data_IF_348823198819
#
_entry.id   IF_348823198819
#
_cell.length_a   1.000
_cell.length_b   1.000
_cell.length_c   1.000
_cell.angle_alpha   90.00
_cell.angle_beta   90.00
_cell.angle_gamma   90.00
#
_symmetry.space_group_name_H-M   'P 1'
#
loop_
_entity.id
_entity.type
_entity.pdbx_description
1 polymer ?
#
# COMPACT_ATOMS: atom_id res chain seq x y z
N UNK A 1 53.66 1.04 51.59
CA UNK A 1 53.19 1.86 50.08
C UNK A 1 53.68 1.33 48.90
N UNK A 2 53.47 1.09 48.07
CA UNK A 2 53.79 0.54 46.80
C UNK A 2 53.49 1.18 46.05
N UNK A 3 54.33 1.86 44.77
CA UNK A 3 53.95 3.22 43.81
C UNK A 3 53.72 2.21 42.68
N UNK A 4 52.17 2.65 41.83
CA UNK A 4 51.93 1.72 40.91
C UNK A 4 52.78 2.19 39.12
N UNK A 5 53.01 0.96 38.91
CA UNK A 5 54.25 1.42 37.62
C UNK A 5 53.15 1.80 36.35
N UNK A 6 54.05 2.75 35.57
CA UNK A 6 53.81 3.94 34.51
C UNK A 6 53.08 2.57 33.52
N UNK A 7 52.34 3.01 32.65
CA UNK A 7 51.17 2.92 31.72
C UNK A 7 52.42 2.74 30.26
N UNK A 8 52.36 1.84 29.66
CA UNK A 8 53.21 1.95 27.96
C UNK A 8 52.74 2.82 27.17
N UNK A 9 53.33 3.68 26.73
CA UNK A 9 53.16 4.58 25.79
C UNK A 9 52.71 4.25 24.08
N UNK A 10 51.63 4.21 23.86
CA UNK A 10 51.26 3.97 22.59
C UNK A 10 52.27 3.99 21.18
N UNK A 11 53.31 3.30 20.44
CA UNK A 11 54.36 3.43 19.39
C UNK A 11 53.71 4.52 18.05
N UNK A 12 54.44 5.68 17.65
CA UNK A 12 54.44 6.29 16.80
C UNK A 12 53.56 6.12 16.05
N UNK A 13 53.40 5.03 15.14
CA UNK A 13 52.93 4.31 14.05
C UNK A 13 51.36 4.00 14.72
N UNK A 14 51.31 3.67 15.73
CA UNK A 14 49.71 3.78 16.22
C UNK A 14 48.79 4.62 16.44
N UNK A 15 49.14 5.96 16.29
CA UNK A 15 48.81 7.28 17.09
C UNK A 15 48.75 7.62 15.53
N UNK A 16 49.32 8.04 14.63
CA UNK A 16 48.97 8.18 13.14
C UNK A 16 48.52 7.32 12.18
N UNK A 17 47.84 5.71 12.67
CA UNK A 17 46.69 5.31 12.27
C UNK A 17 45.57 5.66 12.67
N UNK A 18 45.32 6.19 13.93
CA UNK A 18 44.27 6.14 14.49
C UNK A 18 44.15 7.63 14.06
N UNK A 19 44.71 8.86 13.75
CA UNK A 19 44.63 10.17 13.29
C UNK A 19 44.38 10.05 11.87
N UNK A 20 45.04 9.32 10.99
CA UNK A 20 44.76 9.11 9.60
C UNK A 20 43.27 8.71 9.50
N UNK A 21 42.56 7.57 10.36
CA UNK A 21 41.35 6.94 10.25
C UNK A 21 40.37 8.27 11.02
N UNK A 22 40.71 8.88 12.01
CA UNK A 22 40.00 9.85 11.94
C UNK A 22 39.57 11.59 11.36
N UNK A 23 40.98 11.19 10.26
CA UNK A 23 40.99 12.41 9.35
C UNK A 23 40.07 11.92 7.84
N UNK A 24 40.01 10.61 7.15
CA UNK A 24 39.70 9.86 6.65
C UNK A 24 38.06 9.70 6.88
N UNK A 25 37.50 9.91 7.97
CA UNK A 25 36.18 9.78 8.72
C UNK A 25 35.70 11.62 8.62
N UNK A 26 36.52 12.35 8.62
CA UNK A 26 36.23 13.61 8.54
C UNK A 26 35.56 14.31 7.43
N UNK A 27 36.05 13.65 5.99
CA UNK A 27 36.07 13.89 4.54
C UNK A 27 35.03 13.24 3.58
N UNK A 28 34.57 12.35 4.92
CA UNK A 28 33.66 11.66 3.61
C UNK A 28 32.51 12.67 3.87
N UNK A 29 31.81 12.85 2.31
CA UNK A 29 30.62 13.87 2.36
C UNK A 29 29.75 13.80 3.49
N UNK A 30 29.79 14.35 4.70
CA UNK A 30 28.18 14.66 5.07
C UNK A 30 27.31 14.65 4.67
N UNK A 31 26.50 13.37 4.07
CA UNK A 31 25.01 13.69 3.76
C UNK A 31 24.60 14.35 4.93
N UNK A 32 24.23 15.16 5.05
CA UNK A 32 23.15 15.84 6.19
C UNK A 32 22.39 15.46 5.71
N UNK A 33 21.78 14.31 6.97
CA UNK A 33 20.24 13.85 6.40
C UNK A 33 19.70 15.01 6.63
N UNK A 34 18.96 15.63 6.14
CA UNK A 34 18.43 17.18 5.87
C UNK A 34 16.78 16.66 6.86
N UNK A 35 16.91 16.45 7.79
CA UNK A 35 16.44 16.13 9.10
C UNK A 35 14.86 16.86 8.26
N UNK A 36 13.67 16.03 8.15
CA UNK A 36 12.48 16.83 7.57
C UNK A 36 12.18 18.08 8.49
N UNK A 37 12.36 19.19 8.11
CA UNK A 37 12.28 20.43 8.72
C UNK A 37 11.19 20.57 9.48
N UNK A 38 11.15 21.33 10.26
CA UNK A 38 9.91 22.04 11.10
C UNK A 38 9.06 22.95 9.93
N UNK A 39 7.57 22.43 9.55
CA UNK A 39 7.23 23.54 8.40
C UNK A 39 7.49 24.76 8.55
N UNK A 40 7.81 25.24 7.74
CA UNK A 40 8.69 26.99 7.68
C UNK A 40 7.65 28.08 7.87
N UNK A 41 6.46 27.66 7.88
CA UNK A 41 5.21 28.77 8.26
C UNK A 41 4.29 27.99 8.97
N UNK A 42 4.40 27.45 10.04
CA UNK A 42 3.59 26.42 10.85
C UNK A 42 2.72 25.82 10.36
N UNK A 43 2.84 25.24 9.05
CA UNK A 43 1.73 24.84 8.22
C UNK A 43 2.65 23.77 7.32
N UNK A 44 1.99 22.52 6.99
CA UNK A 44 2.67 21.24 6.47
C UNK A 44 2.80 21.46 5.03
N UNK A 45 3.38 21.98 4.24
CA UNK A 45 4.01 21.87 2.59
C UNK A 45 3.73 20.46 1.79
N UNK A 46 2.50 20.39 1.21
CA UNK A 46 2.02 18.84 0.57
C UNK A 46 1.77 19.29 -1.24
N UNK A 47 2.75 18.26 -1.46
CA UNK A 47 2.15 18.26 -3.33
C UNK A 47 1.81 16.59 -3.12
N UNK A 48 0.93 16.65 -4.48
CA UNK A 48 -0.16 15.66 -4.67
C UNK A 48 0.15 15.66 -5.47
N UNK A 49 0.67 14.26 -5.97
CA UNK A 49 1.01 13.41 -7.44
C UNK A 49 -0.27 12.23 -8.03
N UNK A 50 -1.00 12.58 -8.87
CA UNK A 50 -1.84 11.90 -9.17
C UNK A 50 -2.97 12.27 -8.39
N UNK A 51 -3.93 13.51 -9.15
CA UNK A 51 -5.02 14.29 -8.38
C UNK A 51 -6.23 14.09 -8.91
N UNK A 52 -6.67 13.87 -10.13
CA UNK A 52 -7.76 13.30 -10.30
C UNK A 52 -8.21 11.34 -9.74
N UNK A 53 -9.84 11.38 -9.61
CA UNK A 53 -10.44 10.19 -9.53
C UNK A 53 -9.93 9.75 -7.62
N UNK A 54 -9.31 9.01 -7.39
CA UNK A 54 -8.79 8.57 -6.05
C UNK A 54 -7.59 9.44 -5.37
N UNK A 55 -7.30 10.48 -6.32
CA UNK A 55 -6.36 11.12 -6.03
C UNK A 55 -6.84 12.83 -5.68
N UNK A 56 -8.36 12.67 -6.04
CA UNK A 56 -9.03 13.69 -5.51
C UNK A 56 -9.24 13.72 -3.95
N UNK A 57 -9.48 12.18 -3.37
CA UNK A 57 -9.86 12.34 -2.25
C UNK A 57 -8.82 12.46 -1.37
N UNK A 58 -7.45 12.51 -1.22
CA UNK A 58 -6.51 13.20 -1.03
C UNK A 58 -6.57 14.49 -0.74
N UNK A 59 -6.44 15.24 -1.77
CA UNK A 59 -6.73 16.32 -2.06
C UNK A 59 -7.70 17.14 -1.15
N UNK A 60 -9.04 16.51 -1.54
CA UNK A 60 -10.10 17.13 -0.81
C UNK A 60 -10.23 17.41 0.93
N UNK A 61 -9.61 15.85 1.47
CA UNK A 61 -9.09 15.62 2.97
C UNK A 61 -7.81 16.97 3.15
N UNK A 62 -6.59 16.65 2.65
CA UNK A 62 -6.27 18.02 3.15
C UNK A 62 -6.25 19.31 2.95
N UNK A 63 -7.35 19.74 2.06
CA UNK A 63 -7.90 20.84 1.92
C UNK A 63 -8.73 21.22 3.17
N UNK A 64 -9.65 20.47 3.75
CA UNK A 64 -9.96 20.50 4.89
C UNK A 64 -9.17 20.87 6.21
N UNK A 65 -7.45 20.19 6.14
CA UNK A 65 -6.78 20.60 7.34
C UNK A 65 -6.17 21.71 7.77
N UNK A 66 -6.68 22.94 8.54
CA UNK A 66 -6.02 24.12 8.46
C UNK A 66 -4.27 23.60 8.49
N UNK A 67 -3.77 23.26 9.09
CA UNK A 67 -2.34 22.61 9.19
C UNK A 67 -1.51 22.79 7.64
N UNK A 68 -1.97 21.96 6.95
CA UNK A 68 -1.62 21.72 5.67
C UNK A 68 -1.78 22.74 4.65
N UNK A 69 -0.45 23.21 3.87
CA UNK A 69 -0.66 24.21 2.58
C UNK A 69 -0.13 23.12 1.51
N UNK A 70 -1.13 23.16 0.28
CA UNK A 70 -1.30 22.93 -1.08
C UNK A 70 -0.02 23.52 -1.74
N UNK A 71 1.37 22.87 -2.13
CA UNK A 71 2.17 23.63 -2.64
C UNK A 71 2.33 23.51 -4.36
N UNK A 72 2.31 22.21 -4.32
CA UNK A 72 2.60 21.29 -5.81
C UNK A 72 1.26 20.56 -6.31
N UNK A 73 1.10 20.36 -7.51
CA UNK A 73 0.43 19.46 -8.27
C UNK A 73 0.98 18.48 -9.12
N UNK A 74 0.96 17.36 -9.69
CA UNK A 74 1.13 16.33 -10.61
C UNK A 74 0.36 15.64 -11.66
N UNK A 75 0.07 15.90 -12.54
CA UNK A 75 -0.79 15.01 -13.42
C UNK A 75 -0.37 14.94 -15.14
N UNK A 76 -0.16 14.32 -15.51
CA UNK A 76 -0.34 13.97 -16.71
C UNK A 76 -1.59 14.52 -17.90
N UNK A 77 -2.87 14.10 -17.32
CA UNK A 77 -3.90 14.54 -17.78
C UNK A 77 -4.69 15.84 -17.49
N UNK A 78 -4.68 16.63 -18.03
CA UNK A 78 -5.29 17.93 -18.23
C UNK A 78 -6.81 17.83 -17.46
N UNK A 79 -7.64 16.71 -18.18
CA UNK A 79 -8.74 17.03 -18.43
C UNK A 79 -9.10 16.25 -16.94
N UNK A 80 -8.12 15.41 -16.42
CA UNK A 80 -8.75 14.68 -14.81
C UNK A 80 -7.98 16.11 -13.82
N UNK A 81 -6.53 17.22 -13.82
CA UNK A 81 -6.63 18.44 -13.62
C UNK A 81 -7.91 19.24 -13.50
N UNK A 82 -8.76 19.65 -14.58
CA UNK A 82 -9.77 20.51 -14.49
C UNK A 82 -10.79 20.33 -13.89
N UNK A 83 -11.35 18.53 -14.10
CA UNK A 83 -12.05 18.20 -13.18
C UNK A 83 -11.85 17.92 -11.54
N UNK A 84 -10.36 17.89 -10.94
CA UNK A 84 -10.73 18.35 -9.83
C UNK A 84 -10.36 19.73 -9.28
N UNK A 85 -10.14 20.85 -10.11
CA UNK A 85 -10.11 21.88 -9.73
C UNK A 85 -11.60 22.57 -9.75
N UNK A 86 -12.91 21.74 -10.60
CA UNK A 86 -14.17 22.24 -10.48
C UNK A 86 -14.92 21.50 -9.30
N UNK A 87 -13.93 20.21 -8.77
CA UNK A 87 -14.77 19.32 -7.68
C UNK A 87 -14.43 20.48 -6.15
N UNK A 88 -12.71 20.91 -6.32
CA UNK A 88 -12.27 21.49 -5.71
C UNK A 88 -12.84 23.02 -5.17
N UNK A 89 -13.38 24.08 -5.91
CA UNK A 89 -14.03 24.54 -5.94
C UNK A 89 -15.38 24.50 -5.17
N UNK A 90 -16.55 23.57 -5.79
CA UNK A 90 -17.61 23.01 -4.95
C UNK A 90 -17.48 22.90 -3.70
N UNK A 91 -16.36 21.94 -3.53
CA UNK A 91 -16.17 21.56 -2.33
C UNK A 91 -15.97 22.96 -1.30
N UNK A 92 -15.27 23.78 -1.63
CA UNK A 92 -15.11 25.24 -1.37
C UNK A 92 -16.01 26.28 -0.81
N UNK A 93 -17.05 26.26 -1.80
CA UNK A 93 -18.32 27.03 -1.69
C UNK A 93 -19.05 25.87 -0.46
N UNK A 94 -19.06 24.63 -1.00
CA UNK A 94 -20.11 24.01 -0.29
C UNK A 94 -19.63 24.26 1.58
N UNK A 95 -18.34 24.04 2.04
CA UNK A 95 -17.73 23.82 3.22
C UNK A 95 -16.99 24.71 3.95
N UNK A 96 -17.49 26.09 2.84
CA UNK A 96 -16.91 27.19 3.76
C UNK A 96 -15.29 27.30 4.25
N UNK A 97 -14.27 26.26 3.05
CA UNK A 97 -13.00 25.89 3.33
C UNK A 97 -12.19 27.56 2.79
N UNK A 98 -11.30 27.97 4.57
CA UNK A 98 -10.00 29.37 3.43
C UNK A 98 -9.06 28.67 2.94
N UNK A 99 -9.04 27.36 2.35
CA UNK A 99 -7.91 27.11 1.60
C UNK A 99 -7.28 27.73 0.21
N UNK A 100 -6.61 27.56 -0.19
CA UNK A 100 -6.37 28.42 -1.66
C UNK A 100 -7.39 28.07 -2.86
N UNK A 101 -7.63 28.70 -3.41
CA UNK A 101 -7.91 28.13 -5.10
C UNK A 101 -7.07 27.12 -5.42
N UNK A 102 -7.79 26.04 -5.98
CA UNK A 102 -6.62 24.91 -6.66
C UNK A 102 -5.61 25.28 -7.80
N UNK A 103 -6.72 26.06 -8.74
CA UNK A 103 -5.74 26.58 -9.49
C UNK A 103 -4.63 27.73 -9.36
N UNK A 104 -4.45 28.01 -8.43
CA UNK A 104 -3.35 28.85 -7.94
C UNK A 104 -1.96 27.67 -7.26
N UNK A 105 -2.56 26.84 -7.09
CA UNK A 105 -1.27 25.56 -6.91
C UNK A 105 -0.10 24.96 -8.07
N UNK A 106 0.68 25.39 -7.69
CA UNK A 106 1.52 24.69 -9.15
C UNK A 106 1.72 23.85 -9.20
N UNK A 107 1.04 23.69 -10.92
CA UNK A 107 0.81 22.25 -11.72
C UNK A 107 2.34 22.13 -12.06
N UNK A 108 2.37 20.59 -12.43
CA UNK A 108 3.64 20.06 -13.18
C UNK A 108 2.85 18.63 -14.24
N UNK A 109 3.51 18.27 -15.04
CA UNK A 109 2.91 17.20 -15.46
C UNK A 109 4.00 16.05 -15.54
N UNK A 110 4.74 15.92 -14.95
CA UNK A 110 6.45 14.77 -14.44
C UNK A 110 6.45 15.62 -13.04
N UNK A 111 6.49 14.55 -12.55
CA UNK A 111 7.26 14.41 -11.13
C UNK A 111 8.00 14.66 -10.96
N UNK A 112 9.19 13.77 -11.73
CA UNK A 112 10.84 14.13 -12.10
C UNK A 112 11.19 15.65 -12.31
N UNK A 113 10.47 16.44 -12.60
CA UNK A 113 11.06 18.17 -12.74
C UNK A 113 10.17 18.60 -11.94
N UNK A 114 9.34 18.04 -11.10
CA UNK A 114 8.75 18.95 -9.91
C UNK A 114 9.67 18.28 -9.03
N UNK A 115 10.54 17.26 -8.56
CA UNK A 115 11.37 17.69 -7.48
C UNK A 115 13.09 17.93 -7.94
N UNK A 116 13.29 17.75 -9.41
CA UNK A 116 14.36 18.67 -9.66
C UNK A 116 13.90 20.32 -9.64
N UNK A 117 13.18 20.78 -9.11
CA UNK A 117 13.05 22.21 -9.48
C UNK A 117 12.21 22.76 -8.15
N UNK A 118 11.44 22.25 -7.27
CA UNK A 118 10.47 22.57 -6.47
C UNK A 118 10.38 21.56 -5.42
N UNK A 119 11.56 20.46 -4.69
CA UNK A 119 11.59 19.99 -3.62
C UNK A 119 11.50 20.46 -2.44
N UNK A 120 12.41 22.09 -2.67
CA UNK A 120 12.78 22.65 -1.79
C UNK A 120 11.33 23.54 -0.81
N UNK A 121 10.70 23.27 -1.57
CA UNK A 121 8.89 24.21 -1.28
C UNK A 121 7.80 23.19 -1.05
N UNK A 122 8.72 21.45 -0.58
CA UNK A 122 7.89 20.30 -0.20
C UNK A 122 8.20 19.65 1.17
N UNK A 123 7.26 19.14 2.19
CA UNK A 123 7.78 18.52 3.24
C UNK A 123 7.04 17.44 3.22
N UNK A 124 5.95 17.27 2.13
CA UNK A 124 5.03 15.81 1.97
C UNK A 124 4.51 15.61 1.00
N UNK A 125 4.34 14.25 0.31
CA UNK A 125 3.71 14.04 -0.77
C UNK A 125 2.58 12.83 -0.91
N UNK A 126 1.84 13.05 -1.53
CA UNK A 126 0.72 12.14 -1.44
C UNK A 126 0.94 11.64 -2.83
N UNK A 127 0.71 9.71 -3.38
CA UNK A 127 0.66 9.41 -4.39
C UNK A 127 -0.12 8.74 -5.24
N UNK A 128 -0.56 9.25 -5.73
CA UNK A 128 -2.66 8.68 -5.97
C UNK A 128 -2.45 7.80 -7.41
N UNK A 129 -1.33 8.27 -8.13
CA UNK A 129 -1.04 7.71 -9.39
C UNK A 129 -1.68 6.19 -9.73
N UNK A 130 -2.04 5.56 -11.40
CA UNK A 130 -1.86 4.03 -11.32
C UNK A 130 -0.70 3.53 -10.98
N UNK A 131 -0.84 1.75 -10.44
CA UNK A 131 0.19 0.69 -9.73
C UNK A 131 1.77 1.50 -9.95
N UNK A 132 1.87 1.24 -11.31
CA UNK A 132 3.25 1.06 -11.78
C UNK A 132 3.83 2.44 -11.75
N UNK A 133 3.02 3.60 -11.20
CA UNK A 133 4.41 5.04 -10.76
C UNK A 133 4.06 5.60 -9.26
N UNK A 134 3.41 4.12 -8.54
CA UNK A 134 4.02 4.34 -7.38
C UNK A 134 4.88 4.13 -6.82
N UNK A 135 6.00 3.07 -7.16
CA UNK A 135 7.48 3.00 -6.42
C UNK A 135 8.66 4.38 -7.12
N UNK A 136 8.09 4.94 -8.31
CA UNK A 136 9.04 5.99 -8.87
C UNK A 136 9.07 7.45 -7.91
N UNK A 137 7.48 7.60 -8.70
CA UNK A 137 7.31 8.81 -7.28
C UNK A 137 7.81 8.81 -5.62
N UNK A 138 6.94 7.81 -5.20
CA UNK A 138 7.68 7.52 -3.88
C UNK A 138 9.32 7.86 -3.66
N UNK A 139 10.01 6.69 -4.40
CA UNK A 139 10.98 6.53 -4.33
C UNK A 139 11.81 7.99 -4.22
N UNK A 140 11.44 8.68 -5.45
CA UNK A 140 12.24 10.42 -5.36
C UNK A 140 11.87 11.05 -4.49
N UNK A 141 10.87 10.82 -3.70
CA UNK A 141 10.27 11.57 -2.61
C UNK A 141 11.23 11.54 -1.12
N UNK A 142 11.11 10.29 -0.97
CA UNK A 142 11.91 9.56 0.25
C UNK A 142 13.50 9.93 -0.32
N UNK A 143 14.30 10.12 -1.55
CA UNK A 143 15.55 10.13 -2.02
C UNK A 143 15.29 11.75 -1.53
N UNK A 144 14.91 12.81 -1.38
CA UNK A 144 14.10 13.94 -1.15
C UNK A 144 13.98 14.44 0.44
N UNK A 145 14.32 12.88 1.20
CA UNK A 145 13.90 13.48 2.20
C UNK A 145 12.21 13.84 2.85
N UNK A 146 11.40 13.44 1.31
CA UNK A 146 9.75 13.69 2.13
C UNK A 146 8.91 12.86 2.86
N UNK A 147 8.25 13.26 3.67
CA UNK A 147 7.18 12.60 4.40
C UNK A 147 6.23 11.81 3.04
N UNK A 148 5.98 10.47 2.96
CA UNK A 148 5.21 10.05 1.63
C UNK A 148 4.07 9.08 2.49
N UNK A 149 2.89 9.72 1.71
CA UNK A 149 1.26 8.65 1.56
C UNK A 149 0.98 8.12 0.39
N UNK A 150 1.08 6.84 0.01
CA UNK A 150 1.19 5.96 -1.04
C UNK A 150 -0.31 5.45 -1.72
N UNK A 151 -1.25 5.73 -2.33
CA UNK A 151 -2.31 4.06 -2.19
C UNK A 151 -1.94 2.80 -2.11
N UNK A 152 -2.84 2.13 -2.29
CA UNK A 152 -2.59 0.80 -2.82
C UNK A 152 -2.77 0.72 -3.85
N UNK A 153 -2.35 -1.11 -4.74
CA UNK A 153 -0.80 -1.87 -3.36
C UNK A 153 0.04 -0.88 -3.13
N UNK A 154 1.05 -1.06 -2.53
CA UNK A 154 1.91 0.08 -2.41
C UNK A 154 3.03 0.27 -3.66
N UNK A 155 3.20 -0.62 -4.20
CA UNK A 155 4.01 -0.58 -5.42
C UNK A 155 3.48 -1.80 -6.41
N UNK A 156 3.81 -2.09 -7.39
CA UNK A 156 3.61 -2.73 -8.54
C UNK A 156 4.13 -4.06 -8.34
N UNK A 157 5.64 -4.15 -8.03
CA UNK A 157 6.58 -5.40 -7.98
C UNK A 157 7.02 -5.61 -6.63
N UNK A 158 6.99 -6.77 -5.98
CA UNK A 158 7.72 -7.19 -4.27
C UNK A 158 9.15 -6.03 -4.47
N UNK A 159 9.94 -6.62 -5.10
CA UNK A 159 11.25 -5.66 -4.99
C UNK A 159 11.43 -4.24 -4.91
N UNK A 160 10.06 -3.17 -5.87
CA UNK A 160 10.07 -1.89 -5.54
C UNK A 160 9.73 -1.85 -3.78
N UNK A 161 8.82 -2.88 -3.30
CA UNK A 161 8.24 -2.81 -1.98
C UNK A 161 9.58 -2.61 -1.01
N UNK A 162 10.53 -3.53 -1.14
CA UNK A 162 11.19 -3.98 -0.33
C UNK A 162 12.26 -2.76 -0.66
N UNK A 163 12.30 -2.09 -1.43
CA UNK A 163 13.79 -1.25 -1.86
C UNK A 163 12.56 0.31 -1.46
N UNK A 164 11.46 0.55 -1.13
CA UNK A 164 10.56 1.55 -0.72
C UNK A 164 11.01 1.35 1.03
N UNK A 165 11.05 0.26 1.61
CA UNK A 165 10.72 0.38 2.79
C UNK A 165 12.39 0.94 3.17
N UNK A 166 13.32 0.03 2.52
CA UNK A 166 14.83 0.34 2.50
C UNK A 166 15.23 2.17 2.75
N UNK A 167 14.52 2.93 1.42
CA UNK A 167 14.56 4.21 1.19
C UNK A 167 13.84 4.58 2.52
N UNK A 168 12.80 4.11 3.06
CA UNK A 168 12.17 5.28 4.28
C UNK A 168 12.76 4.86 5.32
N UNK A 169 13.87 3.31 5.41
CA UNK A 169 14.28 3.67 6.72
C UNK A 169 15.85 4.43 7.12
N UNK A 170 16.33 4.63 5.28
CA UNK A 170 17.53 5.37 5.55
C UNK A 170 17.00 7.11 5.82
N UNK A 171 15.37 7.25 5.05
CA UNK A 171 15.08 8.62 5.05
C UNK A 171 14.89 8.94 6.38
N UNK A 172 14.50 7.97 7.20
CA UNK A 172 13.84 9.00 8.90
C UNK A 172 12.50 9.82 8.13
N UNK A 173 11.90 9.00 7.82
CA UNK A 173 10.70 10.15 7.55
C UNK A 173 9.24 9.24 7.82
N UNK A 174 7.77 9.81 7.64
CA UNK A 174 6.88 9.27 8.13
C UNK A 174 6.27 8.83 6.89
N UNK A 175 6.14 7.39 7.00
CA UNK A 175 4.82 7.03 5.67
C UNK A 175 3.91 6.34 6.02
N UNK A 176 3.23 6.24 5.25
CA UNK A 176 1.62 5.57 5.07
C UNK A 176 1.23 5.02 4.01
N UNK A 177 0.40 4.11 3.58
CA UNK A 177 -0.18 3.55 2.73
C UNK A 177 -1.29 3.70 2.85
N UNK A 178 -2.57 3.72 1.57
CA UNK A 178 -3.75 4.12 1.75
C UNK A 178 -4.57 3.27 1.61
N UNK A 179 -4.54 2.27 2.56
CA UNK A 179 -5.77 1.17 2.81
C UNK A 179 -6.52 1.77 4.03
N UNK A 180 -7.43 2.55 3.91
CA UNK A 180 -8.53 3.28 4.40
C UNK A 180 -8.73 2.43 5.82
N UNK A 181 -8.82 0.95 5.86
CA UNK A 181 -9.77 0.06 6.84
C UNK A 181 -8.82 -0.17 8.45
N UNK A 182 -7.43 0.30 7.37
CA UNK A 182 -6.57 0.13 8.84
C UNK A 182 -6.84 0.98 10.15
N UNK A 183 -7.29 2.09 9.47
CA UNK A 183 -8.00 3.02 10.25
C UNK A 183 -9.28 2.69 11.22
N UNK A 184 -9.85 2.27 11.05
CA UNK A 184 -10.95 1.99 11.31
C UNK A 184 -11.30 1.24 12.43
N UNK A 185 -12.37 1.35 13.64
CA UNK A 185 -12.74 0.73 14.71
C UNK A 185 -12.63 -0.88 14.17
N UNK A 186 -13.36 -1.18 13.32
CA UNK A 186 -13.43 -2.56 12.96
C UNK A 186 -12.68 -3.51 13.23
N UNK A 187 -11.38 -3.29 12.25
CA UNK A 187 -9.96 -3.78 12.32
C UNK A 187 -9.22 -3.97 13.33
N UNK A 188 -9.24 -2.66 14.60
CA UNK A 188 -8.92 -3.09 16.27
C UNK A 188 -10.11 -3.85 16.45
N UNK A 189 -11.05 -4.26 16.57
CA UNK A 189 -12.65 -5.07 17.16
C UNK A 189 -11.59 -6.55 16.57
N UNK A 190 -11.28 -6.56 15.64
CA UNK A 190 -10.80 -7.95 15.12
C UNK A 190 -9.10 -8.57 15.94
N UNK A 191 -8.32 -7.36 16.14
CA UNK A 191 -7.11 -8.09 16.59
C UNK A 191 -7.49 -7.77 18.17
N UNK A 192 -8.02 -7.08 18.83
CA UNK A 192 -8.66 -7.38 20.45
C UNK A 192 -9.07 -8.95 20.44
N UNK A 193 -10.61 -9.01 19.61
CA UNK A 193 -11.10 -10.18 19.94
C UNK A 193 -10.03 -11.49 19.80
N UNK A 194 -9.48 -11.26 18.28
CA UNK A 194 -8.74 -12.57 17.77
C UNK A 194 -6.87 -12.95 19.06
N UNK A 195 -6.78 -11.43 19.96
CA UNK A 195 -5.62 -11.62 20.44
C UNK A 195 -6.23 -12.00 22.65
N UNK A 196 -7.61 -11.75 22.73
CA UNK A 196 -8.01 -12.27 23.40
C UNK A 196 -8.86 -13.78 23.41
N UNK A 197 -8.55 -14.54 22.58
CA UNK A 197 -8.55 -15.81 22.14
C UNK A 197 -10.48 -16.32 22.19
N UNK A 198 -10.94 -14.92 21.43
CA UNK A 198 -12.62 -15.10 21.34
C UNK A 198 -12.92 -16.08 20.49
N UNK A 199 -11.65 -16.48 18.87
CA UNK A 199 -12.08 -17.82 18.32
C UNK A 199 -11.16 -18.44 18.34
N UNK A 200 -10.35 -18.76 19.22
CA UNK A 200 -9.39 -19.83 19.42
C UNK A 200 -8.50 -19.76 18.44
N UNK A 201 -7.69 -20.58 18.06
CA UNK A 201 -6.77 -21.32 16.76
C UNK A 201 -7.30 -21.17 15.56
N UNK A 202 -6.77 -20.31 15.17
CA UNK A 202 -7.15 -20.10 13.21
C UNK A 202 -6.10 -20.69 12.55
N UNK A 203 -6.59 -21.58 11.66
CA UNK A 203 -5.88 -22.18 10.67
C UNK A 203 -6.22 -22.16 9.34
N UNK A 204 -7.44 -21.62 9.21
CA UNK A 204 -7.92 -20.88 7.53
C UNK A 204 -8.42 -19.24 8.19
N UNK A 205 -8.02 -19.06 6.55
CA UNK A 205 -9.06 -17.52 6.73
C UNK A 205 -9.64 -17.52 4.76
N UNK A 206 -10.47 -17.14 4.61
CA UNK A 206 -10.95 -16.21 3.27
C UNK A 206 -11.30 -15.06 3.03
N UNK A 207 -10.73 -14.62 2.33
CA UNK A 207 -11.21 -13.07 1.58
C UNK A 207 -11.85 -12.99 0.12
N UNK A 208 -12.90 -12.35 -0.05
CA UNK A 208 -13.11 -12.66 -1.80
C UNK A 208 -13.99 -11.12 -1.62
N UNK A 209 -14.12 -11.11 -3.09
CA UNK A 209 -14.58 -10.01 -3.99
C UNK A 209 -14.86 -10.00 -5.24
N UNK A 210 -15.67 -9.54 -5.95
CA UNK A 210 -16.26 -9.61 -7.26
C UNK A 210 -15.23 -9.71 -8.22
N UNK A 211 -15.57 -9.48 -9.36
CA UNK A 211 -14.76 -8.79 -10.43
C UNK A 211 -14.61 -7.66 -10.78
N UNK A 212 -13.97 -6.93 -11.22
CA UNK A 212 -14.06 -5.35 -11.64
C UNK A 212 -15.46 -5.32 -12.23
N UNK A 213 -16.11 -4.00 -11.92
CA UNK A 213 -17.02 -3.46 -13.03
C UNK A 213 -16.54 -2.82 -14.25
N UNK A 214 -17.22 -2.33 -15.01
CA UNK A 214 -16.93 -2.37 -16.41
C UNK A 214 -16.35 -0.55 -16.61
N UNK A 215 -16.79 0.12 -15.67
CA UNK A 215 -15.55 0.77 -15.21
C UNK A 215 -14.19 0.65 -15.23
N UNK A 216 -13.96 -0.01 -14.33
CA UNK A 216 -12.12 0.16 -13.68
C UNK A 216 -11.51 -1.09 -14.75
N UNK A 217 -12.39 -2.07 -15.26
CA UNK A 217 -11.62 -3.07 -16.09
C UNK A 217 -12.44 -3.72 -17.17
N UNK A 218 -12.58 -2.99 -18.68
CA UNK A 218 -13.40 -4.24 -19.39
C UNK A 218 -12.58 -5.25 -19.98
N UNK A 219 -12.57 -6.55 -20.11
CA UNK A 219 -11.83 -7.32 -20.70
C UNK A 219 -11.83 -6.93 -22.22
N UNK A 220 -11.07 -6.57 -23.02
CA UNK A 220 -10.94 -6.68 -24.22
C UNK A 220 -11.44 -8.04 -25.12
N UNK A 221 -12.38 -8.13 -25.99
CA UNK A 221 -12.75 -9.94 -27.21
C UNK A 221 -11.40 -10.42 -27.41
N UNK A 222 -10.49 -9.25 -28.04
CA UNK A 222 -9.56 -9.54 -28.72
C UNK A 222 -8.34 -8.90 -28.07
N UNK A 223 -7.06 -9.42 -28.48
CA UNK A 223 -5.82 -8.66 -28.57
C UNK A 223 -4.79 -9.09 -29.87
N UNK A 224 -3.50 -8.61 -30.22
CA UNK A 224 -3.24 -6.86 -29.97
C UNK A 224 -4.98 -6.02 -29.80
N UNK A 225 -4.58 -5.26 -29.29
CA UNK A 225 -5.28 -4.01 -29.62
C UNK A 225 -5.15 -2.80 -30.48
N UNK A 226 -6.52 -2.55 -31.25
CA UNK A 226 -5.75 -1.30 -32.80
C UNK A 226 -5.41 -0.28 -31.79
N UNK A 227 -4.11 0.28 -32.15
CA UNK A 227 -3.86 1.38 -31.80
C UNK A 227 -4.67 2.88 -31.90
N UNK A 228 -4.96 3.92 -30.74
CA UNK A 228 -5.96 4.74 -31.26
C UNK A 228 -4.66 6.25 -30.60
N UNK A 229 -5.37 6.66 -31.05
CA UNK A 229 -4.83 8.55 -30.82
C UNK A 229 -4.98 9.12 -28.99
N UNK A 230 -4.15 9.13 -29.01
CA UNK A 230 -4.47 9.45 -27.09
C UNK A 230 -5.29 10.99 -27.62
N UNK A 231 -6.08 11.09 -26.39
CA UNK A 231 -6.53 12.44 -26.06
C UNK A 231 -5.41 13.68 -25.97
N UNK A 232 -5.28 14.71 -26.73
CA UNK A 232 -4.39 15.66 -26.98
C UNK A 232 -4.08 16.37 -25.65
N UNK A 233 -4.90 16.08 -24.26
CA UNK A 233 -4.84 16.46 -22.49
C UNK A 233 -4.31 15.71 -22.16
N UNK A 234 -3.67 13.89 -22.93
CA UNK A 234 -3.51 13.27 -21.97
C UNK A 234 -1.80 13.05 -22.55
N UNK A 235 -0.69 12.79 -21.52
CA UNK A 235 0.95 12.45 -22.23
C UNK A 235 0.94 11.27 -21.68
N UNK A 236 0.70 10.60 -22.74
CA UNK A 236 0.58 9.11 -23.27
C UNK A 236 2.13 8.48 -22.81
N UNK A 237 3.08 9.20 -23.28
CA UNK A 237 4.63 8.86 -22.38
C UNK A 237 4.90 8.85 -21.43
N UNK A 238 4.73 10.14 -20.87
CA UNK A 238 4.35 10.66 -19.14
C UNK A 238 3.40 9.10 -18.45
N UNK A 239 2.27 8.82 -19.15
CA UNK A 239 1.13 8.11 -18.28
C UNK A 239 1.86 6.76 -18.38
N UNK A 240 2.43 6.31 -19.29
CA UNK A 240 3.29 5.02 -19.54
C UNK A 240 4.23 4.89 -18.58
N UNK A 241 4.90 6.17 -18.23
CA UNK A 241 5.81 5.80 -17.39
C UNK A 241 7.14 4.92 -17.30
N UNK A 242 7.17 4.51 -16.34
CA UNK A 242 8.12 2.99 -15.86
C UNK A 242 7.64 1.93 -16.86
N UNK A 243 7.03 1.76 -17.14
CA UNK A 243 6.56 0.15 -18.08
C UNK A 243 6.84 0.70 -19.63
N UNK A 244 6.99 -0.32 -20.10
CA UNK A 244 7.01 -0.55 -21.64
C UNK A 244 6.07 0.53 -22.42
N UNK A 245 6.58 1.19 -23.18
CA UNK A 245 5.70 1.75 -24.00
C UNK A 245 5.04 1.13 -25.30
N UNK A 246 3.56 1.38 -24.70
CA UNK A 246 2.63 0.48 -25.79
C UNK A 246 1.75 1.39 -26.68
N UNK A 247 1.01 1.63 -27.96
CA UNK A 247 0.03 1.66 -28.14
C UNK A 247 -0.87 2.30 -27.77
N UNK A 248 -2.10 3.78 -27.49
CA UNK A 248 -2.49 4.31 -26.40
C UNK A 248 -4.07 3.30 -27.13
N UNK A 249 -4.79 3.27 -26.04
CA UNK A 249 -6.10 2.86 -26.12
C UNK A 249 -7.27 2.64 -24.83
N UNK A 250 -8.38 3.41 -25.02
CA UNK A 250 -9.27 3.62 -24.41
C UNK A 250 -9.70 2.30 -23.12
N UNK A 251 -8.99 1.08 -23.65
CA UNK A 251 -9.57 0.42 -22.67
C UNK A 251 -8.36 0.05 -21.71
N UNK A 252 -7.16 1.39 -21.85
CA UNK A 252 -6.34 0.72 -20.94
C UNK A 252 -6.46 2.41 -19.86
N UNK A 253 -6.50 3.44 -20.56
CA UNK A 253 -6.70 4.98 -19.73
C UNK A 253 -7.73 5.77 -20.02
N UNK A 254 -7.95 6.18 -19.42
CA UNK A 254 -7.55 6.77 -17.83
C UNK A 254 -7.38 5.82 -16.77
N UNK A 255 -8.45 4.74 -16.83
CA UNK A 255 -9.27 4.59 -15.75
C UNK A 255 -8.92 2.79 -15.66
N UNK A 256 -8.66 2.52 -16.85
CA UNK A 256 -9.51 0.88 -17.20
C UNK A 256 -8.07 0.03 -16.86
N UNK A 257 -6.63 0.48 -16.59
CA UNK A 257 -5.75 0.35 -16.39
C UNK A 257 -5.52 -1.53 -15.41
N UNK A 258 -6.11 -0.82 -14.54
CA UNK A 258 -6.13 -1.90 -13.46
C UNK A 258 -6.19 -3.54 -14.10
N UNK A 259 -6.81 -4.36 -14.73
CA UNK A 259 -6.61 -5.04 -15.32
C UNK A 259 -5.55 -5.57 -16.47
N UNK A 260 -4.41 -4.69 -16.68
CA UNK A 260 -3.17 -4.73 -17.53
C UNK A 260 -2.07 -4.98 -16.57
N UNK A 261 -1.42 -5.90 -16.84
CA UNK A 261 -0.20 -6.60 -15.96
C UNK A 261 1.10 -5.92 -15.95
N UNK A 262 1.18 -4.70 -17.23
CA UNK A 262 2.31 -3.82 -17.00
C UNK A 262 1.53 -2.19 -16.21
N UNK A 263 0.35 -2.25 -15.99
CA UNK A 263 -0.01 -1.02 -15.56
C UNK A 263 -0.82 -1.07 -13.42
N UNK A 264 -1.04 -2.70 -13.63
CA UNK A 264 -1.92 -2.87 -12.29
C UNK A 264 -1.84 -4.04 -11.79
N UNK A 265 -2.01 -4.27 -10.65
CA UNK A 265 -1.85 -5.36 -10.25
C UNK A 265 -3.43 -6.54 -10.00
N UNK A 266 -4.23 -6.37 -10.60
CA UNK A 266 -5.58 -6.91 -11.08
C UNK A 266 -6.68 -6.48 -9.60
N UNK A 267 -8.21 -7.30 -9.69
CA UNK A 267 -8.69 -7.40 -8.10
C UNK A 267 -7.82 -7.53 -7.05
N UNK A 268 -7.04 -8.60 -7.04
CA UNK A 268 -6.19 -8.95 -5.73
C UNK A 268 -5.64 -7.90 -5.77
N UNK A 269 -4.30 -7.06 -6.30
CA UNK A 269 -3.92 -5.78 -5.64
C UNK A 269 -4.83 -4.53 -5.34
N UNK A 270 -5.69 -4.49 -6.06
CA UNK A 270 -6.81 -3.28 -5.65
C UNK A 270 -7.72 -3.50 -4.15
N UNK A 271 -8.10 -4.70 -4.03
CA UNK A 271 -9.12 -4.96 -2.42
C UNK A 271 -8.64 -5.82 -1.96
N UNK A 272 -7.55 -7.12 -2.03
CA UNK A 272 -6.76 -7.41 -1.23
C UNK A 272 -6.22 -6.60 0.16
N UNK A 273 -5.58 -5.58 -0.51
CA UNK A 273 -4.31 -5.31 0.44
C UNK A 273 -5.68 -3.92 1.98
N UNK A 274 -6.75 -4.54 1.71
CA UNK A 274 -8.30 -4.23 2.17
C UNK A 274 -8.73 -4.82 2.87
N UNK A 275 -9.14 -5.57 2.06
CA UNK A 275 -9.54 -7.03 3.21
C UNK A 275 -8.88 -7.95 3.87
N UNK A 276 -7.93 -8.12 3.12
CA UNK A 276 -6.61 -9.08 3.87
C UNK A 276 -6.05 -8.54 4.66
N UNK A 277 -6.07 -7.27 5.11
CA UNK A 277 -5.42 -6.42 6.19
C UNK A 277 -5.64 -6.46 7.72
N UNK A 278 -7.26 -7.07 8.00
CA UNK A 278 -7.61 -7.30 9.30
C UNK A 278 -6.72 -8.93 9.74
N UNK A 279 -7.22 -9.83 9.15
CA UNK A 279 -6.23 -11.07 9.14
C UNK A 279 -5.15 -11.27 8.94
N UNK A 280 -4.33 -10.33 8.30
CA UNK A 280 -3.17 -9.76 8.03
C UNK A 280 -2.26 -9.47 9.59
N UNK A 281 -2.98 -8.55 10.15
CA UNK A 281 -2.50 -8.14 11.39
C UNK A 281 -3.10 -8.94 12.64
N UNK A 282 -4.33 -9.11 12.84
CA UNK A 282 -4.58 -9.93 13.54
C UNK A 282 -3.84 -11.05 13.85
N UNK A 283 -3.57 -12.07 12.70
CA UNK A 283 -2.88 -13.45 13.05
C UNK A 283 -1.04 -13.16 13.11
N UNK A 284 -1.23 -12.00 12.93
CA UNK A 284 0.90 -11.58 12.51
C UNK A 284 1.20 -12.44 11.61
N UNK A 285 0.35 -12.78 10.45
CA UNK A 285 1.16 -13.62 9.56
C UNK A 285 2.20 -13.47 8.64
N UNK A 286 3.00 -12.56 8.58
CA UNK A 286 4.25 -12.42 7.68
C UNK A 286 4.07 -12.68 6.52
N UNK A 287 5.25 -13.22 6.21
CA UNK A 287 5.62 -13.83 5.20
C UNK A 287 4.96 -15.11 4.50
N UNK A 288 4.16 -15.68 3.61
CA UNK A 288 3.82 -16.71 3.32
C UNK A 288 5.21 -17.10 2.79
N UNK A 289 5.29 -18.28 2.81
CA UNK A 289 6.22 -20.32 2.98
C UNK A 289 5.98 -20.52 1.24
N UNK A 290 4.66 -20.26 0.46
CA UNK A 290 3.99 -20.41 -0.84
C UNK A 290 2.69 -19.89 -0.75
N UNK A 291 3.10 -19.63 -2.40
CA UNK A 291 1.47 -19.34 -2.99
C UNK A 291 0.95 -19.78 -4.49
N UNK A 292 -0.05 -20.03 -4.63
CA UNK A 292 -0.70 -20.66 -5.82
C UNK A 292 -1.39 -20.13 -6.20
N UNK A 293 -1.79 -20.04 -7.43
CA UNK A 293 -3.08 -20.01 -7.92
C UNK A 293 -3.88 -21.09 -9.04
N UNK A 294 -5.09 -20.58 -8.93
CA UNK A 294 -6.09 -21.43 -10.34
C UNK A 294 -6.87 -20.00 -10.49
N UNK A 295 -6.61 -20.17 -11.96
CA UNK A 295 -7.29 -19.01 -12.31
C UNK A 295 -8.01 -19.42 -13.74
N UNK A 296 -9.17 -18.82 -14.37
CA UNK A 296 -9.73 -19.57 -15.81
C UNK A 296 -8.80 -19.07 -16.64
N UNK A 297 -7.84 -17.96 -16.81
CA UNK A 297 -7.30 -18.49 -18.17
C UNK A 297 -5.22 -17.31 -17.77
N UNK A 298 -4.10 -18.56 -17.76
CA UNK A 298 -3.40 -17.66 -17.70
C UNK A 298 -2.67 -16.91 -19.03
N UNK A 299 -2.23 -15.54 -18.55
CA UNK A 299 -2.22 -14.41 -19.21
C UNK A 299 -0.73 -13.64 -18.90
N UNK A 300 -0.19 -13.32 -20.28
CA UNK A 300 1.20 -12.36 -19.38
C UNK A 300 0.36 -10.53 -19.97
N UNK A 301 -0.50 -10.40 -20.23
CA UNK A 301 -1.27 -9.32 -20.38
C UNK A 301 -2.07 -8.91 -19.71
N UNK A 302 -3.02 -9.35 -19.26
CA UNK A 302 -4.29 -9.19 -18.62
C UNK A 302 -4.32 -10.42 -17.81
N UNK A 303 -5.23 -9.73 -16.57
CA UNK A 303 -5.62 -10.12 -15.38
C UNK A 303 -6.37 -11.56 -15.67
N UNK A 304 -6.91 -12.43 -14.65
CA UNK A 304 -8.04 -13.29 -15.18
C UNK A 304 -9.48 -12.87 -14.66
N UNK A 305 -10.54 -13.62 -15.40
CA UNK A 305 -11.75 -12.99 -15.48
C UNK A 305 -12.40 -14.33 -13.51
N UNK A 306 -11.52 -14.61 -13.24
CA UNK A 306 -11.59 -15.32 -11.81
C UNK A 306 -10.28 -16.06 -11.67
N UNK A 307 -10.09 -15.91 -10.24
CA UNK A 307 -9.16 -16.41 -9.56
C UNK A 307 -9.47 -16.95 -7.90
N UNK A 308 -8.56 -18.18 -7.33
CA UNK A 308 -8.57 -18.87 -6.52
C UNK A 308 -7.33 -18.57 -6.17
N UNK A 309 -6.52 -18.31 -5.14
CA UNK A 309 -4.84 -17.26 -4.71
C UNK A 309 -4.98 -18.26 -3.27
N UNK A 310 -4.39 -19.19 -3.25
CA UNK A 310 -3.78 -19.93 -1.82
C UNK A 310 -2.49 -19.40 -1.23
N UNK A 311 -2.24 -18.96 -0.24
CA UNK A 311 -1.26 -18.83 0.78
C UNK A 311 -0.90 -19.50 1.95
N UNK A 312 0.39 -19.76 1.93
CA UNK A 312 0.14 -20.96 3.13
C UNK A 312 1.46 -19.93 3.69
N UNK A 313 0.95 -20.13 4.91
CA UNK A 313 1.82 -19.50 6.24
C UNK A 313 2.70 -20.22 7.25
N UNK A 314 3.66 -20.52 7.76
CA UNK A 314 4.15 -21.08 8.52
C UNK A 314 3.72 -20.70 9.79
N UNK A 315 4.07 -22.14 11.31
CA UNK A 315 3.45 -21.58 12.05
C UNK A 315 4.46 -20.38 13.17
N UNK A 316 4.44 -19.24 13.91
CA UNK A 316 4.58 -18.43 14.11
C UNK A 316 4.22 -18.50 15.84
N UNK A 317 5.57 -19.15 16.03
CA UNK A 317 5.33 -18.92 18.04
C UNK A 317 4.35 -20.11 18.56
N UNK A 318 3.44 -19.74 19.17
CA UNK A 318 2.50 -20.75 19.41
C UNK A 318 1.30 -20.51 18.96
N UNK A 319 1.24 -19.63 17.80
CA UNK A 319 0.36 -19.80 16.92
C UNK A 319 0.35 -21.18 15.24
N UNK A 320 -0.85 -21.48 15.12
CA UNK A 320 -0.37 -22.54 14.20
C UNK A 320 -0.28 -22.04 12.54
N UNK A 321 0.02 -23.14 11.55
CA UNK A 321 0.36 -22.45 10.32
C UNK A 321 -1.44 -22.43 9.86
N UNK A 322 -1.15 -21.66 9.17
CA UNK A 322 -2.65 -20.66 8.26
C UNK A 322 -2.74 -20.78 7.10
N UNK A 323 -3.50 -21.23 6.07
CA UNK A 323 -4.21 -21.19 4.73
C UNK A 323 -4.92 -20.12 4.81
N UNK A 324 -4.24 -18.92 3.56
CA UNK A 324 -5.32 -17.85 3.52
C UNK A 324 -5.58 -17.80 2.31
N UNK A 325 -6.84 -17.93 1.92
CA UNK A 325 -7.22 -18.31 0.10
C UNK A 325 -8.06 -17.12 -0.40
N UNK A 326 -7.53 -16.23 -1.23
CA UNK A 326 -8.79 -15.65 -1.97
C UNK A 326 -9.11 -15.79 -3.20
N UNK A 327 -10.54 -15.61 -3.03
CA UNK A 327 -11.40 -15.25 -4.06
C UNK A 327 -11.28 -14.22 -5.18
N UNK A 328 -11.72 -14.24 -6.02
CA UNK A 328 -12.04 -13.22 -6.65
C UNK A 328 -12.81 -13.33 -8.35
N UNK A 329 -13.76 -12.12 -8.72
CA UNK A 329 -14.32 -12.78 -9.43
C UNK A 329 -15.98 -12.90 -9.52
N UNK A 330 -17.07 -12.85 -10.67
CA UNK A 330 -18.17 -13.15 -10.44
C UNK A 330 -18.32 -14.69 -10.24
N UNK A 331 -19.27 -14.91 -9.10
CA UNK A 331 -20.04 -16.33 -8.68
C UNK A 331 -18.41 -16.67 -8.19
N UNK A 332 -17.50 -16.52 -7.73
CA UNK A 332 -16.56 -16.89 -6.86
C UNK A 332 -16.32 -16.41 -5.25
N UNK A 333 -17.41 -17.38 -4.64
CA UNK A 333 -17.43 -17.30 -3.15
C UNK A 333 -16.75 -18.08 -1.85
N UNK A 334 -15.92 -17.94 -0.94
CA UNK A 334 -16.03 -19.09 -0.17
C UNK A 334 -16.71 -20.03 0.41
N UNK A 335 -16.49 -21.21 0.38
CA UNK A 335 -17.69 -22.34 0.99
C UNK A 335 -17.97 -21.62 2.42
N UNK A 336 -19.58 -22.10 2.86
CA UNK A 336 -19.78 -21.53 3.90
C UNK A 336 -19.12 -22.26 4.99
N UNK A 337 -19.46 -21.49 6.51
CA UNK A 337 -18.59 -21.98 7.79
C UNK A 337 -19.85 -22.56 7.81
N UNK A 338 -19.66 -23.59 8.73
CA UNK A 338 -20.36 -24.89 9.82
C UNK A 338 -21.48 -23.76 10.48
N UNK A 339 -21.13 -22.68 10.84
CA UNK A 339 -21.84 -21.95 11.78
C UNK A 339 -22.44 -20.61 10.86
N UNK A 340 -22.61 -20.90 9.84
CA UNK A 340 -23.32 -19.99 9.05
C UNK A 340 -24.90 -20.04 9.14
N UNK A 341 -25.36 -18.85 9.56
CA UNK A 341 -26.76 -18.84 9.80
C UNK A 341 -27.29 -17.75 8.36
N UNK A 342 -28.26 -17.81 7.62
CA UNK A 342 -28.97 -17.14 6.14
C UNK A 342 -29.52 -16.11 6.81
N UNK A 343 -29.60 -14.82 6.87
CA UNK A 343 -29.85 -14.24 7.19
C UNK A 343 -31.30 -14.23 5.75
N UNK A 344 -32.56 -14.30 6.25
CA UNK A 344 -33.75 -14.24 5.39
C UNK A 344 -34.22 -13.12 4.77
N UNK A 345 -33.40 -12.46 4.44
CA UNK A 345 -33.44 -10.81 3.83
C UNK A 345 -32.28 -10.99 2.72
N UNK A 346 -31.75 -12.08 3.08
CA UNK A 346 -30.05 -11.75 1.78
C UNK A 346 -29.51 -13.09 2.21
N UNK A 347 -30.37 -14.27 1.77
CA UNK A 347 -29.79 -15.35 1.63
C UNK A 347 -28.17 -15.44 1.07
N UNK A 348 -27.35 -16.33 1.66
CA UNK A 348 -26.34 -16.96 1.27
C UNK A 348 -24.66 -15.84 1.32
N UNK A 349 -23.39 -16.14 0.81
CA UNK A 349 -22.55 -15.24 1.16
C UNK A 349 -22.50 -14.09 0.24
N UNK A 350 -22.17 -12.50 0.88
CA UNK A 350 -22.25 -11.76 0.16
C UNK A 350 -20.89 -11.52 -0.59
N UNK A 351 -20.94 -10.45 -1.68
CA UNK A 351 -20.77 -10.61 -2.51
C UNK A 351 -19.46 -10.47 -2.01
N UNK A 352 -18.78 -9.41 -1.29
CA UNK A 352 -17.99 -9.26 -0.48
C UNK A 352 -17.24 -9.30 1.15
N UNK A 353 -16.30 -9.83 1.46
CA UNK A 353 -16.35 -10.12 3.02
C UNK A 353 -14.83 -11.03 3.01
N UNK A 354 -14.79 -11.20 4.71
CA UNK A 354 -13.28 -12.14 4.92
C UNK A 354 -14.02 -13.41 5.76
N UNK A 355 -13.72 -14.00 6.31
CA UNK A 355 -13.84 -15.02 7.52
C UNK A 355 -12.36 -15.49 8.15
N UNK A 356 -12.44 -15.39 8.91
CA UNK A 356 -11.34 -16.57 10.38
C UNK A 356 -12.05 -17.28 10.89
N UNK A 357 -11.42 -19.04 10.08
CA UNK A 357 -12.20 -19.41 10.76
C UNK A 357 -11.48 -20.64 12.16
N UNK A 358 -12.02 -19.60 13.44
CA UNK A 358 -11.09 -20.64 14.81
C UNK A 358 -11.57 -21.59 14.87
N UNK A 359 -10.81 -22.01 16.24
CA UNK A 359 -11.13 -23.72 16.64
C UNK A 359 -12.49 -23.79 17.22
N UNK A 360 -13.00 -22.45 17.84
CA UNK A 360 -13.95 -22.11 18.82
C UNK A 360 -15.38 -22.05 17.86
N UNK A 361 -14.68 -20.27 17.11
CA UNK A 361 -16.30 -19.82 17.02
C UNK A 361 -15.30 -19.39 15.13
N UNK A 362 -16.51 -18.71 14.43
CA UNK A 362 -16.20 -18.02 12.99
C UNK A 362 -15.91 -16.48 13.76
N UNK A 363 -14.90 -15.77 13.16
CA UNK A 363 -15.34 -14.31 13.05
C UNK A 363 -15.50 -14.13 11.16
N UNK A 364 -17.00 -13.16 11.29
CA UNK A 364 -16.99 -12.74 9.85
C UNK A 364 -17.08 -11.22 10.12
N UNK A 365 -16.82 -10.94 8.91
CA UNK A 365 -16.73 -9.69 8.68
C UNK A 365 -17.17 -8.79 6.83
N UNK A 366 -18.19 -8.04 6.67
CA UNK A 366 -18.60 -7.90 5.16
C UNK A 366 -18.03 -6.70 4.83
N UNK A 367 -18.44 -6.60 3.64
CA UNK A 367 -17.87 -5.69 3.05
C UNK A 367 -15.99 -5.62 2.35
N UNK A 368 -15.90 -5.02 1.07
CA UNK A 368 -14.15 -4.95 0.59
C UNK A 368 -13.16 -4.33 1.54
N UNK A 369 -13.42 -3.55 2.92
CA UNK A 369 -13.27 -2.81 4.08
C UNK A 369 -13.85 -3.44 5.09
N UNK A 370 -13.23 -4.34 5.72
CA UNK A 370 -14.12 -5.26 6.97
C UNK A 370 -13.89 -4.12 8.12
N UNK A 371 -15.14 -3.70 8.81
CA UNK A 371 -15.43 -2.89 9.71
C UNK A 371 -16.97 -2.94 10.81
N UNK A 372 -17.48 -4.21 10.24
CA UNK A 372 -18.21 -4.31 11.00
C UNK A 372 -18.11 -5.79 11.70
N UNK A 373 -17.06 -6.46 12.10
CA UNK A 373 -16.87 -8.12 12.90
C UNK A 373 -17.95 -8.47 13.56
N UNK A 374 -18.39 -9.64 13.09
CA UNK A 374 -19.29 -10.61 14.26
C UNK A 374 -18.64 -11.48 14.16
N UNK A 375 -18.70 -12.90 15.65
CA UNK A 375 -18.76 -13.98 15.71
C UNK A 375 -19.66 -14.74 14.48
N UNK A 376 -19.80 -15.71 14.05
CA UNK A 376 -21.09 -16.51 13.14
C UNK A 376 -22.12 -16.76 14.78
N UNK A 377 -23.17 -17.12 14.21
CA UNK A 377 -24.14 -17.86 15.14
C UNK A 377 -24.72 -16.60 15.88
N UNK A 378 -26.36 -16.68 15.42
CA UNK A 378 -26.69 -15.32 16.54
C UNK A 378 -26.62 -15.25 17.87
N UNK A 379 -26.73 -16.75 18.84
CA UNK A 379 -26.45 -16.97 19.68
C UNK A 379 -25.09 -16.62 20.58
N UNK A 380 -23.94 -16.64 19.78
CA UNK A 380 -22.60 -17.28 20.51
C UNK A 380 -21.99 -15.35 20.25
N UNK A 381 -23.13 -14.57 18.84
CA UNK A 381 -22.48 -13.00 19.03
C UNK A 381 -23.51 -12.35 20.47
N UNK A 382 -24.95 -12.82 20.47
CA UNK A 382 -24.92 -12.35 21.61
C UNK A 382 -24.47 -12.75 23.03
N UNK A 383 -24.08 -13.58 23.31
CA UNK A 383 -23.29 -13.92 24.55
C UNK A 383 -22.15 -13.50 24.34
N UNK A 384 -21.31 -13.08 23.17
CA UNK A 384 -20.29 -12.63 23.16
C UNK A 384 -20.11 -10.85 23.85
N UNK A 385 -21.26 -10.84 23.32
CA UNK A 385 -21.77 -9.21 23.00
C UNK A 385 -21.74 -8.56 24.98
N UNK A 386 -21.94 -9.66 25.52
CA UNK A 386 -21.95 -9.67 27.36
C UNK A 386 -21.17 -9.96 28.04
N UNK A 387 -20.14 -10.22 26.82
CA UNK A 387 -18.92 -10.42 27.98
C UNK A 387 -17.45 -10.37 26.90
N UNK A 388 -18.06 -8.92 26.10
CA UNK A 388 -16.51 -8.40 25.30
C UNK A 388 -15.22 -8.08 25.97
N UNK A 389 -14.81 -8.39 25.79
CA UNK A 389 -13.24 -7.86 26.52
C UNK A 389 -13.11 -6.07 25.81
N UNK A 390 -12.16 -5.81 26.97
CA UNK A 390 -12.22 -4.21 26.95
C UNK A 390 -10.89 -3.79 25.72
N UNK A 391 -11.29 -2.76 25.09
CA UNK A 391 -10.76 -2.17 24.41
C UNK A 391 -8.94 -1.96 24.63
N UNK A 392 -8.38 -2.26 23.92
CA UNK A 392 -6.62 -2.87 24.07
C UNK A 392 -6.07 -1.88 23.39
N UNK A 393 -6.39 -1.21 21.95
CA UNK A 393 -5.40 -0.67 20.87
C UNK A 393 -6.08 0.84 20.94
N UNK A 394 -5.05 2.04 20.38
CA UNK A 394 -5.45 3.24 20.49
C UNK A 394 -6.82 3.24 19.29
N UNK A 395 -7.65 4.36 19.15
CA UNK A 395 -8.14 4.30 17.43
C UNK A 395 -7.75 5.55 17.61
N UNK A 396 -8.18 5.22 15.87
CA UNK A 396 -7.53 6.39 15.33
C UNK A 396 -8.92 7.37 14.57
N UNK A 397 -8.57 8.57 14.81
CA UNK A 397 -9.84 9.42 14.59
C UNK A 397 -9.76 10.36 13.29
N UNK A 398 -10.21 10.59 12.23
CA UNK A 398 -10.00 10.72 10.88
C UNK A 398 -9.75 10.22 9.73
N UNK A 399 -9.33 8.79 9.89
CA UNK A 399 -8.93 7.98 8.40
C UNK A 399 -7.39 8.44 8.31
N UNK A 400 -7.20 7.23 7.76
CA UNK A 400 -5.49 7.16 7.94
C UNK A 400 -4.81 8.31 6.53
N UNK A 401 -5.09 9.63 5.95
CA UNK A 401 -4.82 10.22 6.08
C UNK A 401 -4.30 11.67 7.49
N UNK A 402 -5.46 11.67 7.85
CA UNK A 402 -5.35 12.31 8.97
C UNK A 402 -4.57 11.56 10.58
N UNK A 403 -3.91 10.39 10.30
CA UNK A 403 -3.43 9.59 11.22
C UNK A 403 -1.53 9.70 10.34
N UNK A 404 -1.34 9.36 9.38
CA UNK A 404 -0.43 10.37 8.73
C UNK A 404 0.00 12.03 8.82
N UNK A 405 -0.73 13.00 8.52
CA UNK A 405 -0.65 14.05 9.28
C UNK A 405 -0.15 14.35 10.57
N UNK A 406 -1.13 13.55 11.64
CA UNK A 406 -0.95 13.57 12.93
C UNK A 406 0.51 13.35 13.32
N UNK A 407 0.73 11.96 13.01
CA UNK A 407 2.57 11.71 13.14
C UNK A 407 3.57 12.68 12.49
N UNK A 408 3.03 13.29 11.34
CA UNK A 408 4.26 14.41 10.82
C UNK A 408 4.48 16.12 11.88
N UNK A 409 2.93 16.43 12.32
CA UNK A 409 2.51 17.68 12.54
C UNK A 409 2.70 17.55 13.89
N UNK A 410 2.36 16.54 14.60
CA UNK A 410 2.06 16.86 16.04
C UNK A 410 3.50 15.46 16.22
N UNK A 411 4.09 14.81 15.75
CA UNK A 411 5.23 13.77 16.16
C UNK A 411 4.46 13.00 17.59
N UNK A 412 3.13 12.55 16.57
CA UNK A 412 2.18 11.66 17.09
C UNK A 412 2.86 10.11 16.75
N UNK A 413 2.20 8.97 17.32
CA UNK A 413 2.79 7.48 16.94
C UNK A 413 2.94 7.52 16.16
N UNK A 414 3.80 6.18 15.41
CA UNK A 414 3.95 5.91 13.52
C UNK A 414 2.45 5.51 12.94
N UNK A 415 1.96 6.15 11.56
CA UNK A 415 0.76 5.79 11.61
C UNK A 415 0.68 3.95 11.40
N UNK A 416 -0.53 3.16 11.40
CA UNK A 416 -1.00 1.58 11.45
C UNK A 416 -0.12 1.58 10.14
N UNK A 417 -0.46 2.10 9.04
CA UNK A 417 0.18 1.30 7.97
C UNK A 417 1.57 2.09 7.31
N UNK A 418 2.20 2.24 8.04
CA UNK A 418 3.55 2.85 7.78
C UNK A 418 4.27 1.65 7.07
N UNK A 419 5.33 1.68 6.36
CA UNK A 419 5.97 1.04 5.47
C UNK A 419 6.42 -0.33 5.99
N UNK A 420 7.35 -0.06 7.36
CA UNK A 420 7.12 -1.24 7.72
C UNK A 420 6.47 -2.54 7.87
N UNK A 421 4.68 -1.41 8.03
CA UNK A 421 3.84 -2.91 8.12
C UNK A 421 3.34 -3.35 7.03
N UNK A 422 2.88 -2.19 6.22
CA UNK A 422 2.39 -2.30 4.14
C UNK A 422 3.14 -2.87 3.48
N UNK A 423 4.81 -2.93 3.91
CA UNK A 423 5.69 -3.48 2.88
C UNK A 423 5.34 -4.94 2.76
N UNK A 424 5.21 -5.51 4.04
CA UNK A 424 4.94 -7.09 3.78
C UNK A 424 3.17 -7.69 3.32
N UNK A 425 2.26 -7.16 3.92
CA UNK A 425 0.74 -6.98 3.17
C UNK A 425 1.07 -6.87 1.52
N UNK A 426 1.53 -6.08 1.54
CA UNK A 426 1.70 -5.61 -0.22
C UNK A 426 2.49 -6.77 -0.69
N UNK A 427 3.41 -7.32 -0.17
CA UNK A 427 4.84 -8.45 -0.80
C UNK A 427 3.62 -9.59 -1.04
N UNK A 428 2.72 -9.94 0.01
CA UNK A 428 2.04 -10.94 0.13
C UNK A 428 1.01 -10.91 -1.17
N UNK A 429 0.29 -9.77 -1.02
CA UNK A 429 -0.11 -9.87 -2.09
C UNK A 429 0.14 -9.83 -4.08
N UNK A 430 1.18 -9.35 -3.88
CA UNK A 430 2.05 -9.54 -5.06
C UNK A 430 2.77 -10.41 -5.62
N UNK A 431 2.95 -11.27 -4.56
CA UNK A 431 2.92 -12.65 -4.56
C UNK A 431 2.05 -13.51 -4.81
N UNK A 432 0.77 -13.25 -4.49
CA UNK A 432 -0.34 -13.79 -5.53
C UNK A 432 -0.30 -13.55 -6.90
N UNK A 433 -0.45 -12.22 -7.37
CA UNK A 433 -0.95 -11.70 -8.49
C UNK A 433 0.55 -12.31 -9.77
N UNK A 434 1.92 -12.45 -8.86
CA UNK A 434 2.76 -13.12 -9.84
C UNK A 434 2.32 -14.83 -10.23
N UNK A 435 1.74 -15.14 -8.72
CA UNK A 435 0.88 -16.96 -9.01
C UNK A 435 -0.13 -16.60 -9.92
N UNK A 436 -1.23 -15.97 -9.76
CA UNK A 436 -1.59 -15.70 -11.59
C UNK A 436 -1.58 -15.49 -12.81
N UNK A 437 -0.09 -14.63 -12.64
CA UNK A 437 0.53 -14.15 -13.54
C UNK A 437 1.09 -15.43 -14.80
N UNK A 438 1.25 -16.13 -13.51
CA UNK A 438 2.62 -17.46 -14.03
C UNK A 438 2.01 -18.97 -14.25
N UNK A 439 0.63 -18.85 -13.07
CA UNK A 439 -0.35 -20.29 -13.29
C UNK A 439 0.96 -21.26 -12.45
N UNK A 440 1.66 -20.62 -11.88
CA UNK A 440 2.69 -21.38 -11.07
C UNK A 440 2.51 -21.51 -9.55
N UNK A 441 2.64 -22.60 -9.11
CA UNK A 441 3.10 -22.42 -7.52
C UNK A 441 4.39 -22.04 -7.38
N UNK A 442 4.68 -21.20 -6.38
CA UNK A 442 5.42 -20.40 -6.01
C UNK A 442 6.06 -20.69 -4.40
N UNK A 443 7.51 -21.09 -4.29
CA UNK A 443 8.04 -21.24 -2.96
C UNK A 443 8.96 -20.36 -3.10
N UNK A 444 8.57 -19.56 -1.38
CA UNK A 444 9.50 -18.05 -1.71
C UNK A 444 9.99 -18.03 0.12
N UNK A 445 11.04 -17.82 -0.69
CA UNK A 445 12.34 -17.11 0.80
C UNK A 445 11.73 -15.83 1.27
N UNK A 446 11.01 -15.30 1.99
CA UNK A 446 10.69 -14.37 2.70
C UNK A 446 11.76 -13.42 3.15
N UNK A 447 12.99 -14.21 3.82
CA UNK A 447 14.37 -13.52 4.28
C UNK A 447 15.12 -13.26 2.86
N UNK A 448 15.45 -13.94 2.06
CA UNK A 448 16.11 -13.39 1.01
C UNK A 448 15.20 -12.69 -0.31
N UNK A 449 13.96 -12.65 -0.64
CA UNK A 449 13.29 -12.10 -0.96
C UNK A 449 13.10 -12.67 -2.41
N UNK A 450 13.26 -13.95 -2.59
CA UNK A 450 12.93 -14.72 -3.62
C UNK A 450 12.38 -16.01 -3.86
N UNK A 451 11.86 -16.38 -5.02
CA UNK A 451 10.86 -17.73 -5.60
C UNK A 451 12.26 -18.71 -5.57
N UNK A 452 12.05 -19.74 -4.81
CA UNK A 452 13.57 -20.73 -4.49
C UNK A 452 13.00 -22.05 -5.99
N UNK A 453 11.88 -22.24 -6.27
CA UNK A 453 11.50 -23.51 -6.72
C UNK A 453 11.53 -23.11 -8.70
N UNK A 454 11.34 -21.70 -8.61
CA UNK A 454 11.13 -21.35 -10.15
C UNK A 454 12.42 -19.89 -10.10
N UNK A 455 13.76 -20.12 -10.34
CA UNK A 455 14.25 -19.10 -10.33
C UNK A 455 14.61 -17.85 -11.72
N UNK A 456 14.13 -18.57 -12.28
CA UNK A 456 13.55 -17.72 -13.55
C UNK A 456 12.44 -16.87 -13.90
N UNK A 457 11.51 -16.82 -12.33
CA UNK A 457 10.71 -15.94 -12.15
C UNK A 457 11.16 -14.65 -11.36
N UNK A 458 12.36 -14.89 -10.98
CA UNK A 458 12.45 -13.61 -10.21
C UNK A 458 13.08 -12.42 -10.77
N UNK A 459 13.25 -12.60 -12.01
CA UNK A 459 12.87 -11.29 -12.99
C UNK A 459 11.67 -10.71 -12.69
N UNK A 460 10.67 -11.22 -12.55
CA UNK A 460 9.08 -10.71 -12.09
C UNK A 460 9.16 -10.15 -10.65
N UNK A 461 9.76 -10.56 -10.23
CA UNK A 461 10.34 -10.04 -8.63
C UNK A 461 11.03 -8.70 -8.42
N UNK A 462 11.58 -8.53 -9.31
CA UNK A 462 12.58 -7.43 -9.67
C UNK A 462 12.31 -5.62 -10.04
N UNK A 463 12.60 -5.07 -9.82
CA UNK A 463 12.59 -3.73 -10.28
C UNK A 463 13.00 -3.71 -11.82
N UNK A 464 11.67 -3.40 -12.45
CA UNK A 464 11.88 -3.18 -14.26
C UNK A 464 11.50 -1.78 -14.40
N UNK A 465 12.25 -1.03 -14.96
CA UNK A 465 11.92 0.46 -15.55
C UNK A 465 12.76 0.61 -16.96
N UNK A 466 12.10 1.11 -17.97
CA UNK A 466 12.51 1.71 -19.54
C UNK A 466 13.42 2.68 -18.74
N UNK A 467 14.30 3.05 -19.82
CA UNK A 467 15.45 4.06 -19.93
C UNK A 467 14.56 5.26 -19.43
N UNK A 468 15.23 6.27 -19.05
CA UNK A 468 15.07 7.30 -18.03
C UNK A 468 14.26 6.98 -17.25
N UNK A 469 13.67 6.08 -16.69
CA UNK A 469 13.04 5.83 -15.56
C UNK A 469 12.83 5.18 -14.39
N UNK A 470 14.41 4.73 -13.95
CA UNK A 470 14.95 3.88 -13.28
C UNK A 470 15.47 5.38 -12.28
N UNK A 471 15.02 5.03 -10.62
CA UNK A 471 14.97 6.05 -9.64
C UNK A 471 15.77 5.30 -8.60
#
# INVERSE_FOLDING_TARGET
MAHPAPTPALPRRAFLRRTAAAAAAATLPRFSVLRAGEPRNGRLNVACIGIGNRGFYAVSELMKDPRVNLVAFCDVDQDLVAKTYQRGAELKASSGLAGPDLPAVRLFRDYREMFATFADRIDAVTVSTPDHHHYPAAALALRHGKHVYVEKPLTHTVGEARALRAAAQRAGVITQMGNQGRATEGIRLMKEWVDAGAIGDVREVHGWSPAFNDRYFRRPSALPLPAQTPPATLDWDLWCGPAERRDYHESIAPVRWRGWWDFGCGMLGDWACHTLDAPFWALDLGSPSSVEAQVDEVSTVLTPRTARVTFRFPARGARPPVTLVWHEGDGMRPPRPRDWEDDAKKPGVPERGMFMLGSRHTLYAPGGRPDSPRLLGTAVMEEFKRNRPAPTLPRVAGGPLKEWLDAIIARGPRPGSNFEYSVPLSEMVLLGVLAMRTGRRLEWDGQAGRITNHPELNRLVEISARPGWRV
#
